data_IF_906782883000
#
_entry.id   IF_906782883000
#
_cell.length_a   1.000
_cell.length_b   1.000
_cell.length_c   1.000
_cell.angle_alpha   90.00
_cell.angle_beta   90.00
_cell.angle_gamma   90.00
#
_symmetry.space_group_name_H-M   'P 1'
#
loop_
_entity.id
_entity.type
_entity.pdbx_description
1 polymer ?
#
# COMPACT_ATOMS: atom_id res chain seq x y z
N UNK A 1 17.54 2.06 10.67
CA UNK A 1 18.11 0.94 10.07
C UNK A 1 17.31 0.82 8.98
N UNK A 2 17.03 0.73 7.76
CA UNK A 2 16.44 0.90 6.52
C UNK A 2 16.66 -0.77 6.24
N UNK A 3 15.59 -1.53 6.03
CA UNK A 3 16.02 -2.84 5.73
C UNK A 3 15.84 -2.63 4.06
N UNK A 4 16.92 -3.03 3.45
CA UNK A 4 17.64 -3.05 1.76
C UNK A 4 16.53 -3.66 1.13
N UNK A 5 15.47 -4.11 1.60
CA UNK A 5 14.48 -5.33 0.83
C UNK A 5 13.11 -4.94 0.39
N UNK A 6 12.30 -3.30 0.97
CA UNK A 6 11.50 -3.40 0.66
C UNK A 6 10.93 -3.42 -0.95
N UNK A 7 9.73 -3.97 -1.39
CA UNK A 7 9.30 -3.42 -2.51
C UNK A 7 8.89 -2.50 -2.55
N UNK A 8 8.79 -1.87 -3.51
CA UNK A 8 8.27 -0.44 -4.10
C UNK A 8 7.40 -0.90 -5.29
N UNK A 9 6.57 -0.06 -5.25
CA UNK A 9 5.40 -0.06 -6.01
C UNK A 9 5.12 1.47 -6.39
N UNK A 10 5.17 1.93 -7.77
CA UNK A 10 4.82 3.95 -7.96
C UNK A 10 3.41 3.35 -8.40
N UNK A 11 2.60 4.50 -8.34
CA UNK A 11 1.20 4.49 -9.06
C UNK A 11 0.78 6.05 -9.29
N UNK A 12 0.74 6.60 -10.36
CA UNK A 12 0.68 8.31 -10.58
C UNK A 12 -1.00 8.39 -9.90
N UNK A 13 -1.91 7.76 -9.35
CA UNK A 13 -2.82 8.08 -8.55
C UNK A 13 -3.96 6.73 -8.27
N UNK A 14 -4.69 7.01 -6.82
CA UNK A 14 -4.96 5.89 -6.30
C UNK A 14 -6.34 5.21 -7.09
N UNK A 15 -6.00 3.83 -6.94
CA UNK A 15 -7.31 2.57 -7.56
C UNK A 15 -7.65 1.72 -6.83
N UNK A 16 -9.46 1.84 -6.82
CA UNK A 16 -9.69 0.75 -5.57
C UNK A 16 -8.87 -1.11 -6.04
N UNK A 17 -8.62 -0.89 -7.28
CA UNK A 17 -7.98 -2.20 -8.06
C UNK A 17 -6.79 -2.74 -7.21
N UNK A 18 -6.02 -1.07 -6.54
CA UNK A 18 -4.44 -1.41 -5.63
C UNK A 18 -4.73 -2.28 -4.54
N UNK A 19 -5.83 -2.39 -3.66
CA UNK A 19 -5.57 -3.43 -2.97
C UNK A 19 -4.84 -4.68 -2.92
N UNK A 20 -5.23 -5.34 -4.54
CA UNK A 20 -4.57 -6.66 -5.13
C UNK A 20 -2.90 -6.48 -4.65
N UNK A 21 -2.14 -5.43 -4.63
CA UNK A 21 -0.78 -4.78 -4.52
C UNK A 21 -0.73 -4.99 -3.20
N UNK A 22 -1.50 -4.87 -2.29
CA UNK A 22 -1.43 -4.50 -0.59
C UNK A 22 -1.59 -5.93 -0.14
N UNK A 23 -2.51 -7.04 -0.82
CA UNK A 23 -2.51 -7.97 -0.45
C UNK A 23 -1.33 -8.80 -0.54
N UNK A 24 -0.72 -8.22 -2.01
CA UNK A 24 0.53 -8.76 -2.45
C UNK A 24 1.32 -8.93 -1.46
N UNK A 25 1.76 -7.59 -1.09
CA UNK A 25 2.60 -7.10 -0.22
C UNK A 25 2.94 -7.84 0.95
N UNK A 26 1.60 -7.98 1.32
CA UNK A 26 0.89 -8.67 3.10
C UNK A 26 1.35 -10.35 2.96
N UNK A 27 1.36 -10.78 1.80
CA UNK A 27 1.56 -12.43 1.92
C UNK A 27 2.89 -12.54 1.46
N UNK A 28 3.80 -11.44 0.87
CA UNK A 28 5.56 -11.65 0.81
C UNK A 28 6.23 -10.98 2.15
N UNK A 29 7.24 -10.61 1.50
CA UNK A 29 8.09 -9.84 2.54
C UNK A 29 7.69 -8.16 2.96
N UNK A 30 6.72 -7.98 2.77
CA UNK A 30 5.66 -6.64 3.17
C UNK A 30 6.17 -5.57 1.83
N UNK A 31 6.14 -4.13 2.09
CA UNK A 31 6.38 -3.64 0.53
C UNK A 31 5.63 -2.46 0.71
N UNK A 32 6.18 -1.04 -0.07
CA UNK A 32 5.49 -0.03 -0.23
C UNK A 32 4.99 0.35 -1.33
N UNK A 33 3.53 0.78 -1.50
CA UNK A 33 2.80 1.72 -2.53
C UNK A 33 2.75 3.31 -2.55
N UNK A 34 3.27 3.82 -3.10
CA UNK A 34 3.64 4.62 -3.64
C UNK A 34 2.69 5.47 -4.54
N UNK A 35 1.84 6.66 -4.20
CA UNK A 35 0.84 7.20 -4.73
C UNK A 35 1.27 8.72 -5.32
N UNK A 36 1.15 9.26 -6.25
CA UNK A 36 1.28 10.49 -6.64
C UNK A 36 2.84 10.53 -7.79
N UNK A 37 3.33 9.09 -7.78
CA UNK A 37 4.67 8.87 -8.17
C UNK A 37 4.39 8.27 -10.06
N UNK A 38 4.91 8.51 -10.65
CA UNK A 38 4.85 8.08 -12.40
C UNK A 38 5.46 7.13 -12.52
N UNK A 39 5.64 6.05 -13.58
CA UNK A 39 6.38 4.82 -13.58
C UNK A 39 7.70 5.01 -14.02
N UNK A 40 8.11 6.80 -14.46
CA UNK A 40 9.75 7.39 -14.63
C UNK A 40 10.26 7.10 -13.37
N UNK A 41 9.72 7.30 -12.10
CA UNK A 41 10.18 8.16 -10.80
C UNK A 41 9.95 9.49 -10.23
N UNK A 42 8.74 10.01 -11.33
CA UNK A 42 9.06 11.40 -11.26
C UNK A 42 7.70 11.85 -10.59
N UNK A 43 7.94 12.69 -9.36
CA UNK A 43 6.14 13.01 -8.65
C UNK A 43 5.23 13.74 -9.21
N UNK A 44 4.51 13.14 -9.34
CA UNK A 44 3.38 14.40 -10.28
C UNK A 44 2.45 14.77 -8.74
N UNK A 45 1.77 14.41 -7.71
CA UNK A 45 1.31 14.48 -7.11
C UNK A 45 0.31 14.21 -7.09
N UNK A 46 -0.77 13.78 -5.91
CA UNK A 46 -2.39 14.05 -6.07
C UNK A 46 -2.92 15.21 -5.11
N UNK A 47 -4.27 15.51 -5.37
CA UNK A 47 -5.08 16.61 -5.18
C UNK A 47 -6.01 16.14 -3.95
N UNK A 48 -6.27 14.67 -3.53
CA UNK A 48 -7.30 14.26 -2.42
C UNK A 48 -6.32 13.52 -1.60
N UNK A 49 -5.03 14.12 -1.27
CA UNK A 49 -4.01 12.99 -0.28
C UNK A 49 -4.96 12.71 1.17
N UNK A 50 -5.35 14.00 1.73
CA UNK A 50 -6.21 14.08 3.27
C UNK A 50 -7.31 13.21 2.95
N UNK A 51 -7.68 13.02 2.24
CA UNK A 51 -9.27 12.09 2.12
C UNK A 51 -8.54 10.79 1.67
N UNK A 52 -7.69 10.54 1.27
CA UNK A 52 -6.71 8.76 1.52
C UNK A 52 -6.57 8.40 2.23
N UNK A 53 -5.85 9.67 3.03
CA UNK A 53 -4.94 9.05 4.41
C UNK A 53 -6.16 8.30 5.49
N UNK A 54 -7.35 8.57 5.47
CA UNK A 54 -8.59 8.25 5.97
C UNK A 54 -9.33 7.33 4.83
N UNK A 55 -9.27 7.50 4.16
CA UNK A 55 -10.14 5.93 3.30
C UNK A 55 -9.30 5.05 2.69
N UNK A 56 -7.94 4.95 2.75
CA UNK A 56 -7.09 3.92 2.53
C UNK A 56 -7.47 3.07 3.44
N UNK A 57 -6.50 3.39 4.88
CA UNK A 57 -6.20 2.23 5.90
C UNK A 57 -7.82 1.70 6.30
N UNK A 58 -8.38 2.60 6.25
CA UNK A 58 -10.19 2.00 6.43
C UNK A 58 -10.47 0.96 5.72
N UNK A 59 -10.23 1.24 4.29
CA UNK A 59 -10.54 0.45 3.28
C UNK A 59 -10.05 -0.97 3.36
N UNK A 60 -8.89 -1.15 3.45
CA UNK A 60 -8.14 -1.83 3.80
C UNK A 60 -8.14 -3.29 4.77
N UNK A 61 -8.48 -2.27 6.09
CA UNK A 61 -8.90 -2.85 7.09
C UNK A 61 -10.26 -3.59 7.14
N UNK A 62 -11.49 -2.92 6.44
CA UNK A 62 -12.91 -3.27 5.94
C UNK A 62 -12.54 -4.37 5.01
N UNK A 63 -11.82 -4.81 3.60
CA UNK A 63 -11.53 -5.19 2.90
C UNK A 63 -10.67 -6.73 2.80
N UNK A 64 -9.75 -6.21 3.81
CA UNK A 64 -8.42 -7.16 3.71
C UNK A 64 -8.47 -7.94 4.83
N UNK A 65 -8.93 -7.10 6.17
CA UNK A 65 -8.64 -7.40 7.52
C UNK A 65 -7.08 -7.00 8.04
N UNK A 66 -6.98 -6.37 7.17
CA UNK A 66 -5.11 -6.07 7.66
C UNK A 66 -5.04 -4.53 7.87
N UNK A 67 -4.09 -4.32 8.67
CA UNK A 67 -3.07 -2.52 8.96
C UNK A 67 -2.39 -2.07 8.05
N UNK A 68 -2.41 -1.28 7.74
CA UNK A 68 -1.66 -0.70 7.03
C UNK A 68 -1.12 1.16 7.06
N UNK A 69 -0.15 0.76 7.29
CA UNK A 69 0.02 2.35 7.53
C UNK A 69 0.56 3.94 6.73
N UNK A 70 -0.09 4.25 6.24
CA UNK A 70 -0.21 5.62 5.61
C UNK A 70 0.32 6.86 5.50
N UNK A 71 1.32 7.41 5.23
CA UNK A 71 2.30 8.20 5.13
C UNK A 71 2.26 9.58 4.59
N UNK A 72 1.68 10.73 4.76
CA UNK A 72 1.41 12.00 3.71
C UNK A 72 2.89 12.54 3.35
N UNK A 73 3.53 12.42 2.17
CA UNK A 73 4.71 13.27 1.90
C UNK A 73 4.76 14.32 0.52
N UNK A 74 5.42 15.43 1.44
CA UNK A 74 5.55 16.70 0.17
C UNK A 74 6.80 16.59 -0.54
N UNK A 75 6.87 16.68 -1.50
CA UNK A 75 7.87 17.04 -2.55
C UNK A 75 7.66 18.23 -3.30
N UNK A 76 8.25 19.04 -3.55
CA UNK A 76 8.14 20.01 -4.06
C UNK A 76 6.90 21.12 -4.06
N UNK A 77 6.24 20.79 -3.06
CA UNK A 77 4.91 21.14 -3.23
C UNK A 77 3.94 20.30 -4.09
N UNK A 78 3.82 18.85 -4.20
CA UNK A 78 3.22 18.03 -4.30
C UNK A 78 3.31 16.66 -3.53
N UNK A 79 2.17 17.04 -3.15
CA UNK A 79 1.55 15.63 -2.40
C UNK A 79 1.80 14.43 -2.64
N UNK A 80 2.10 13.62 -2.24
CA UNK A 80 2.51 12.15 -2.46
C UNK A 80 2.15 11.28 -1.06
N UNK A 81 1.59 9.59 -0.62
CA UNK A 81 1.09 8.88 -0.27
C UNK A 81 1.99 8.12 -0.06
N UNK A 82 2.71 7.43 1.03
CA UNK A 82 3.43 6.21 1.18
C UNK A 82 2.35 4.89 1.59
N UNK A 83 2.28 3.96 1.28
CA UNK A 83 1.36 2.99 1.82
C UNK A 83 1.99 1.98 2.73
N UNK A 84 2.84 1.82 3.78
CA UNK A 84 3.84 0.59 4.37
C UNK A 84 2.66 -0.43 4.67
N UNK A 85 3.21 -1.36 3.93
CA UNK A 85 2.32 -2.94 4.29
C UNK A 85 3.21 -3.95 4.94
N UNK A 86 3.03 -4.38 6.05
CA UNK A 86 4.15 -5.44 6.58
C UNK A 86 3.89 -6.31 5.87
N UNK A 87 4.69 -7.50 6.00
CA UNK A 87 4.85 -8.80 5.99
C UNK A 87 3.62 -8.98 7.16
N UNK A 88 3.03 -10.12 6.72
CA UNK A 88 1.78 -10.78 7.64
C UNK A 88 2.24 -12.14 7.32
N UNK A 89 3.88 -12.91 7.72
CA UNK A 89 3.59 -13.89 7.26
C UNK A 89 2.90 -15.16 8.16
N UNK A 90 2.09 -15.96 7.77
CA UNK A 90 1.27 -16.96 8.68
C UNK A 90 2.19 -17.95 8.92
N UNK A 91 2.60 -18.01 10.39
CA UNK A 91 3.35 -19.01 10.67
C UNK A 91 2.42 -20.58 11.01
N UNK A 92 3.25 -21.61 9.95
CA UNK A 92 3.16 -23.18 9.73
C UNK A 92 1.60 -23.53 10.47
N UNK A 93 0.96 -24.06 9.47
CA UNK A 93 -0.33 -25.33 9.74
C UNK A 93 -1.56 -24.32 9.92
N UNK A 94 -2.11 -23.61 8.98
CA UNK A 94 -3.63 -23.87 8.47
C UNK A 94 -3.89 -23.80 7.40
N UNK A 95 -4.10 -25.05 6.35
CA UNK A 95 -4.34 -25.20 4.97
C UNK A 95 -6.09 -24.64 5.13
N UNK A 96 -6.71 -23.39 4.56
CA UNK A 96 -7.61 -23.01 3.83
C UNK A 96 -7.89 -21.19 4.18
N UNK A 97 -7.63 -21.04 3.48
CA UNK A 97 -7.78 -19.10 3.26
C UNK A 97 -6.66 -18.48 3.52
N UNK A 98 -6.19 -18.65 2.07
CA UNK A 98 -5.54 -17.60 1.51
C UNK A 98 -5.96 -16.40 1.99
N UNK A 99 -5.99 -15.31 2.36
CA UNK A 99 -6.33 -13.91 2.19
C UNK A 99 -6.55 -13.14 1.38
N UNK A 100 -7.51 -14.33 -0.09
CA UNK A 100 -7.84 -13.40 -0.96
C UNK A 100 -9.25 -13.16 -0.78
N UNK A 101 -9.18 -11.63 -1.13
CA UNK A 101 -10.70 -11.61 -0.81
C UNK A 101 -11.58 -12.51 -2.17
N UNK A 102 -12.84 -13.32 -1.68
CA UNK A 102 -12.76 -13.57 -2.59
C UNK A 102 -13.90 -12.96 -3.62
N UNK A 103 -13.46 -13.18 -5.03
CA UNK A 103 -14.13 -12.20 -5.92
C UNK A 103 -14.64 -13.39 -6.62
#
# INVERSE_FOLDING_TARGET
MMQENQHIEWKESWREEYLKWICGFANAEGGVLVIGQNDKGTVVGIHNARKLMEDIPNKVRDILGIMVDVNLCDEAGKETLEIIVEAYPYPGELQRGVFLPKW
#
